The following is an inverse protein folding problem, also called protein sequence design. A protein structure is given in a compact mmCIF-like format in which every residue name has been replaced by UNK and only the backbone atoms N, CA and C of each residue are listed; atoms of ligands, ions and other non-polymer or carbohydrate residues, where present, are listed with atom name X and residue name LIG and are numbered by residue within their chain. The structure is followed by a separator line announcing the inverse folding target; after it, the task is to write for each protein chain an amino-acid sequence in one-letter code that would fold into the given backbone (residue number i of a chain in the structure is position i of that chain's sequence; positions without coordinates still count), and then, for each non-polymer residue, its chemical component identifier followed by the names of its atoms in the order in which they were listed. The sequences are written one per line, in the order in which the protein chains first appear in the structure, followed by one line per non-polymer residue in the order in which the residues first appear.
data_IF_812781166679
#
_entry.id   IF_812781166679
#
_cell.length_a   1.000
_cell.length_b   1.000
_cell.length_c   1.000
_cell.angle_alpha   90.00
_cell.angle_beta   90.00
_cell.angle_gamma   90.00
#
_symmetry.space_group_name_H-M   'P 1'
#
loop_
_entity.id
_entity.type
_entity.pdbx_description
1 polymer ?
#
# COMPACT_ATOMS: atom_id res chain seq x y z
N UNK A 1 0.38 -38.38 4.18
CA UNK A 1 -0.85 -37.88 5.25
C UNK A 1 -0.46 -37.07 5.89
N UNK A 2 -0.20 -35.64 5.63
CA UNK A 2 0.66 -34.76 6.53
C UNK A 2 -0.26 -34.34 8.29
N UNK A 3 0.46 -34.66 9.20
CA UNK A 3 -0.47 -34.66 10.38
C UNK A 3 -0.23 -32.89 10.35
N UNK A 4 -1.35 -32.13 10.62
CA UNK A 4 -1.33 -30.52 11.01
C UNK A 4 0.01 -30.62 12.04
N UNK A 5 0.40 -29.45 12.05
CA UNK A 5 0.98 -28.93 13.26
C UNK A 5 0.70 -28.47 14.12
N UNK A 6 1.17 -28.40 15.56
CA UNK A 6 -0.15 -27.89 16.65
C UNK A 6 -0.45 -26.61 16.67
N UNK A 7 0.09 -25.18 15.94
CA UNK A 7 -0.27 -24.20 15.69
C UNK A 7 -1.68 -24.32 14.98
N UNK A 8 -1.87 -25.31 13.98
CA UNK A 8 -2.87 -25.65 12.58
C UNK A 8 -4.30 -26.62 13.24
N UNK A 9 -3.64 -27.33 14.52
CA UNK A 9 -4.51 -27.53 15.69
C UNK A 9 -5.10 -26.38 16.45
N UNK A 10 -4.91 -25.60 16.76
CA UNK A 10 -5.78 -24.12 17.27
C UNK A 10 -6.41 -23.64 16.71
N UNK A 11 -5.99 -23.64 15.66
CA UNK A 11 -6.73 -22.83 14.51
C UNK A 11 -7.81 -22.94 14.45
N UNK A 12 -7.84 -24.24 14.08
CA UNK A 12 -9.06 -25.32 13.73
C UNK A 12 -10.14 -25.36 14.77
N UNK A 13 -9.82 -25.02 15.78
CA UNK A 13 -10.65 -25.25 16.91
C UNK A 13 -10.77 -23.67 17.81
N UNK A 14 -10.73 -22.42 16.95
CA UNK A 14 -10.70 -21.61 16.94
C UNK A 14 -12.27 -21.39 16.59
N UNK A 15 -13.29 -20.18 17.09
CA UNK A 15 -14.63 -20.09 16.81
C UNK A 15 -14.99 -19.32 15.12
N UNK A 16 -15.33 -19.52 14.61
CA UNK A 16 -15.67 -19.15 13.21
C UNK A 16 -15.40 -17.84 12.89
N UNK A 17 -16.16 -17.16 14.09
CA UNK A 17 -16.19 -15.10 13.94
C UNK A 17 -14.57 -15.25 14.43
N UNK A 18 -14.03 -16.03 15.19
CA UNK A 18 -12.48 -15.75 15.44
C UNK A 18 -11.35 -16.10 14.45
N UNK A 19 -11.96 -16.66 13.63
CA UNK A 19 -10.87 -17.13 12.08
C UNK A 19 -11.20 -16.00 11.11
N UNK A 20 -12.89 -15.16 10.86
CA UNK A 20 -12.73 -13.99 10.45
C UNK A 20 -11.88 -12.71 10.44
N UNK A 21 -11.87 -12.69 12.10
CA UNK A 21 -11.42 -11.17 12.51
C UNK A 21 -9.66 -11.30 12.31
N UNK A 22 -9.47 -12.77 12.32
CA UNK A 22 -7.11 -12.92 12.58
C UNK A 22 -7.42 -12.65 10.97
N UNK A 23 -7.75 -13.29 9.64
CA UNK A 23 -7.66 -13.03 8.98
C UNK A 23 -7.74 -11.07 8.35
N UNK A 24 -9.01 -10.16 8.97
CA UNK A 24 -9.32 -9.36 8.82
C UNK A 24 -7.73 -8.62 9.45
N UNK A 25 -7.44 -8.89 10.77
CA UNK A 25 -6.43 -8.47 11.20
C UNK A 25 -5.00 -8.72 10.89
N UNK A 26 -4.95 -10.10 10.13
CA UNK A 26 -3.80 -10.00 8.95
C UNK A 26 -3.50 -9.12 8.04
N UNK A 27 -4.81 -8.43 7.21
CA UNK A 27 -5.15 -8.07 6.31
C UNK A 27 -4.55 -6.36 6.63
N UNK A 28 -5.00 -5.87 7.69
CA UNK A 28 -4.68 -4.92 8.77
C UNK A 28 -3.54 -4.20 9.16
N UNK A 29 -2.70 -5.75 9.25
CA UNK A 29 -1.14 -5.81 9.25
C UNK A 29 -0.23 -5.52 8.43
N UNK A 30 -0.61 -5.87 7.31
CA UNK A 30 -0.09 -5.71 5.87
C UNK A 30 -0.37 -4.38 5.58
N UNK A 31 -1.37 -3.63 5.63
CA UNK A 31 -1.77 -2.14 4.82
C UNK A 31 -1.29 -1.53 5.76
N UNK A 32 -0.35 -1.52 6.94
CA UNK A 32 0.40 -0.69 7.72
C UNK A 32 1.68 -0.47 7.12
N UNK A 33 1.89 -1.14 6.12
CA UNK A 33 2.93 -1.32 5.06
C UNK A 33 2.87 0.26 4.47
N UNK A 34 1.96 0.66 3.92
CA UNK A 34 1.67 1.76 3.44
C UNK A 34 1.81 3.14 4.13
N UNK A 35 1.83 4.49 3.87
CA UNK A 35 2.11 5.40 4.21
C UNK A 35 0.62 5.84 4.85
N UNK A 36 0.92 6.33 6.46
CA UNK A 36 2.05 6.94 6.71
C UNK A 36 2.79 6.13 7.88
N UNK A 37 2.60 4.83 7.98
CA UNK A 37 3.58 4.23 8.54
C UNK A 37 4.90 3.21 8.32
N UNK A 38 4.48 2.91 6.74
CA UNK A 38 5.66 3.02 6.27
C UNK A 38 6.49 1.55 6.50
N UNK A 39 6.30 0.45 6.84
CA UNK A 39 6.63 -0.76 7.92
C UNK A 39 6.46 -1.54 6.67
N UNK A 40 7.45 -1.96 5.56
CA UNK A 40 7.17 -3.60 4.58
C UNK A 40 7.29 -4.42 5.85
N UNK A 41 8.16 -4.47 6.53
CA UNK A 41 7.61 -6.17 7.39
C UNK A 41 6.60 -6.48 8.11
N UNK A 42 5.79 -5.55 7.98
CA UNK A 42 4.40 -5.94 8.86
C UNK A 42 3.59 -6.27 7.61
N UNK A 43 3.56 -5.85 6.04
CA UNK A 43 2.98 -6.38 5.21
C UNK A 43 3.28 -7.81 4.76
N UNK A 44 5.24 -7.90 5.00
CA UNK A 44 5.20 -9.12 4.99
C UNK A 44 4.66 -10.40 5.49
N UNK A 45 4.98 -9.92 7.02
CA UNK A 45 4.24 -10.55 8.25
C UNK A 45 2.30 -10.85 7.85
N UNK A 46 1.81 -10.17 7.65
CA UNK A 46 0.53 -9.67 7.67
C UNK A 46 0.26 -10.47 6.99
N UNK A 47 0.69 -10.34 5.57
CA UNK A 47 0.18 -11.23 3.98
C UNK A 47 0.56 -12.68 4.40
N UNK A 48 2.29 -13.33 5.09
CA UNK A 48 2.22 -14.41 5.24
C UNK A 48 1.77 -15.38 6.38
N UNK A 49 1.58 -14.33 7.09
CA UNK A 49 0.14 -14.88 8.45
C UNK A 49 -0.98 -15.09 7.75
N UNK A 50 -1.54 -14.52 6.83
CA UNK A 50 -3.03 -14.37 6.05
C UNK A 50 -2.53 -15.85 5.41
N UNK A 51 -1.54 -15.99 3.97
CA UNK A 51 -1.61 -16.77 3.57
C UNK A 51 -1.40 -17.94 4.15
N UNK A 52 -0.67 -18.45 5.30
CA UNK A 52 -0.42 -19.32 6.00
C UNK A 52 -2.39 -19.74 7.21
N UNK A 53 -3.09 -18.76 7.03
CA UNK A 53 -4.25 -19.33 7.78
C UNK A 53 -5.35 -19.82 7.15
N UNK A 54 -5.57 -18.84 5.73
CA UNK A 54 -6.31 -19.11 4.66
C UNK A 54 -5.64 -20.41 3.52
N UNK A 55 -6.59 -21.47 4.00
CA UNK A 55 -6.67 -22.68 3.88
C UNK A 55 -7.27 -23.21 2.13
N UNK A 56 -6.95 -23.70 1.50
CA UNK A 56 -7.98 -24.01 0.08
C UNK A 56 -9.06 -24.25 -0.05
N UNK A 57 -9.74 -23.79 0.16
CA UNK A 57 -11.42 -24.68 -0.10
C UNK A 57 -11.78 -24.82 -1.19
N UNK A 58 -13.33 -24.73 -1.22
CA UNK A 58 -14.31 -24.30 -2.38
C UNK A 58 -14.30 -23.44 -2.70
N UNK A 59 -14.83 -22.57 -3.78
CA UNK A 59 -14.61 -21.23 -4.88
C UNK A 59 -14.90 -20.49 -3.50
N UNK A 60 -16.48 -20.20 -3.27
CA UNK A 60 -17.34 -19.68 -2.55
C UNK A 60 -16.40 -19.27 -0.87
N UNK A 61 -16.04 -20.03 0.26
CA UNK A 61 -15.41 -19.57 1.19
C UNK A 61 -13.98 -19.39 0.89
N UNK A 62 -13.63 -19.87 -0.07
CA UNK A 62 -11.96 -19.63 -0.56
C UNK A 62 -12.13 -17.81 -1.09
N UNK A 63 -13.11 -17.49 -1.98
CA UNK A 63 -13.43 -16.08 -2.04
C UNK A 63 -13.51 -15.17 -0.38
N UNK A 64 -14.35 -15.82 0.23
CA UNK A 64 -14.99 -14.44 1.22
C UNK A 64 -13.21 -14.56 2.13
N UNK A 65 -12.49 -15.48 2.28
CA UNK A 65 -11.19 -15.35 3.10
C UNK A 65 -10.69 -14.40 2.22
N UNK A 66 -10.53 -14.11 0.98
CA UNK A 66 -9.46 -13.29 0.42
C UNK A 66 -9.65 -12.06 0.30
N UNK A 67 -11.44 -12.29 0.66
CA UNK A 67 -12.16 -10.65 0.61
C UNK A 67 -11.70 -10.37 1.78
N UNK A 68 -11.92 -11.12 2.89
CA UNK A 68 -11.68 -10.54 4.30
C UNK A 68 -10.23 -10.18 4.52
N UNK A 69 -9.12 -10.77 3.85
CA UNK A 69 -7.61 -10.34 4.00
C UNK A 69 -7.51 -8.96 3.16
N UNK A 70 -8.27 -8.52 2.07
CA UNK A 70 -8.17 -7.77 1.27
C UNK A 70 -8.91 -6.50 1.69
N UNK A 71 -9.79 -6.59 2.39
CA UNK A 71 -10.76 -5.77 3.36
C UNK A 71 -9.81 -5.05 4.33
N UNK A 72 -9.03 -5.92 5.50
CA UNK A 72 -8.01 -5.70 6.18
C UNK A 72 -7.01 -4.59 5.83
N UNK A 73 -6.90 -5.29 4.74
CA UNK A 73 -5.75 -4.13 3.70
C UNK A 73 -5.74 -3.28 3.64
N UNK A 74 -7.28 -2.70 2.62
CA UNK A 74 -7.81 -1.60 2.31
C UNK A 74 -8.31 -0.64 3.42
N UNK A 75 -8.62 -1.76 5.03
CA UNK A 75 -9.37 -0.22 5.38
C UNK A 75 -8.09 0.34 5.97
N UNK A 76 -6.98 -0.46 6.61
CA UNK A 76 -6.07 0.16 6.83
C UNK A 76 -4.89 1.43 5.74
N UNK A 77 -4.60 0.86 4.60
CA UNK A 77 -3.56 1.28 3.61
C UNK A 77 -4.55 2.63 3.13
N UNK A 78 -5.88 2.39 3.02
CA UNK A 78 -6.99 4.24 2.71
C UNK A 78 -7.70 4.69 4.27
N UNK A 79 -7.08 4.73 4.83
CA UNK A 79 -7.63 5.41 6.38
C UNK A 79 -7.72 6.86 5.66
N UNK A 80 -6.80 7.30 4.87
CA UNK A 80 -6.55 8.58 4.75
C UNK A 80 -8.02 9.40 4.00
N UNK A 81 -8.83 8.80 3.37
CA UNK A 81 -9.58 8.71 2.68
C UNK A 81 -10.83 9.51 3.36
N UNK A 82 -10.62 9.23 4.79
CA UNK A 82 -11.82 10.04 5.88
C UNK A 82 -11.40 11.52 5.85
N UNK A 83 -10.47 11.70 5.48
CA UNK A 83 -9.70 13.32 5.84
C UNK A 83 -10.51 14.44 4.83
N UNK A 84 -10.94 13.99 3.57
CA UNK A 84 -11.62 15.13 3.04
C UNK A 84 -13.59 15.29 3.70
N UNK A 85 -13.82 14.41 4.52
CA UNK A 85 -15.31 14.16 5.24
C UNK A 85 -15.17 15.10 6.33
N UNK A 86 -13.73 15.08 6.69
CA UNK A 86 -13.37 16.05 8.34
C UNK A 86 -12.85 17.54 7.92
N UNK A 87 -12.16 17.43 6.86
CA UNK A 87 -11.64 18.87 6.74
C UNK A 87 -13.08 19.71 6.24
N UNK A 88 -13.92 19.41 5.32
CA UNK A 88 -14.76 20.35 4.77
C UNK A 88 -16.07 21.11 5.99
N UNK A 89 -16.29 19.97 6.90
CA UNK A 89 -16.91 20.94 8.23
C UNK A 89 -18.55 20.65 7.97
N UNK A 90 -18.93 20.68 7.24
CA UNK A 90 -20.60 20.83 6.70
C UNK A 90 -21.55 20.00 6.55
N UNK A 91 -20.78 19.24 8.09
CA UNK A 91 -21.52 17.91 8.47
C UNK A 91 -21.25 16.50 7.70
N UNK A 92 -20.54 16.38 6.78
CA UNK A 92 -20.12 15.39 6.06
C UNK A 92 -19.63 13.92 6.93
N UNK A 93 -19.32 14.53 7.74
CA UNK A 93 -18.17 13.70 8.84
C UNK A 93 -18.73 12.30 9.59
N UNK A 94 -20.12 12.59 9.21
CA UNK A 94 -20.84 10.99 9.78
C UNK A 94 -20.50 10.06 8.38
N UNK A 95 -20.52 10.45 7.28
CA UNK A 95 -20.54 9.87 5.62
C UNK A 95 -18.95 9.29 5.81
N UNK A 96 -17.87 9.66 6.61
CA UNK A 96 -16.03 9.08 6.64
C UNK A 96 -16.21 7.52 6.57
N UNK A 97 -17.13 7.25 7.55
CA UNK A 97 -16.58 5.75 8.35
C UNK A 97 -17.15 4.58 6.70
N UNK A 98 -18.51 5.66 6.52
CA UNK A 98 -18.99 4.72 5.98
C UNK A 98 -18.35 4.48 3.74
N UNK A 99 -17.98 5.20 3.46
CA UNK A 99 -17.08 6.02 2.61
C UNK A 99 -15.91 4.77 2.83
N UNK A 100 -15.41 5.14 3.77
CA UNK A 100 -14.19 3.85 3.94
C UNK A 100 -14.06 2.35 3.99
N UNK A 101 -15.49 2.51 4.71
CA UNK A 101 -16.08 0.71 4.74
C UNK A 101 -16.35 0.21 3.32
N UNK A 102 -16.83 1.52 2.16
CA UNK A 102 -17.27 0.92 1.51
C UNK A 102 -16.39 0.62 0.18
N UNK A 103 -15.31 1.77 0.20
CA UNK A 103 -14.04 1.45 -0.57
C UNK A 103 -13.52 0.18 0.07
N UNK A 104 -13.00 0.32 0.87
CA UNK A 104 -12.44 -1.28 1.21
C UNK A 104 -13.28 -2.09 1.23
N UNK A 105 -14.23 -2.65 1.12
CA UNK A 105 -14.96 -3.71 0.84
C UNK A 105 -15.14 -3.89 -0.73
N UNK A 106 -15.35 -2.85 -1.55
CA UNK A 106 -15.10 -3.02 -3.05
C UNK A 106 -14.28 -3.38 -3.57
N UNK A 107 -12.89 -2.98 -2.97
CA UNK A 107 -11.98 -3.28 -3.37
C UNK A 107 -11.33 -4.37 -3.25
N UNK A 108 -11.64 -4.83 -1.91
CA UNK A 108 -11.52 -6.30 -1.59
C UNK A 108 -12.22 -7.36 -2.05
N UNK A 109 -12.84 -6.75 -3.05
CA UNK A 109 -13.78 -7.98 -4.45
C UNK A 109 -12.43 -8.10 -4.98
N UNK A 110 -11.58 -7.86 -5.93
CA UNK A 110 -10.75 -8.13 -6.67
C UNK A 110 -9.76 -8.85 -6.03
N UNK A 111 -9.16 -9.02 -4.61
CA UNK A 111 -8.87 -9.92 -3.89
C UNK A 111 -9.57 -11.52 -3.58
N UNK A 112 -10.67 -10.85 -3.07
CA UNK A 112 -11.83 -12.24 -3.28
C UNK A 112 -11.99 -13.02 -4.60
N UNK A 113 -12.15 -12.49 -5.46
CA UNK A 113 -11.93 -12.59 -7.19
C UNK A 113 -10.39 -13.85 -7.52
N UNK A 114 -9.47 -13.15 -6.96
CA UNK A 114 -8.34 -13.79 -6.83
C UNK A 114 -7.65 -15.62 -6.18
N UNK A 115 -8.35 -15.13 -4.84
CA UNK A 115 -8.80 -16.08 -3.96
C UNK A 115 -9.13 -17.08 -4.72
N UNK A 116 -10.49 -16.98 -5.36
CA UNK A 116 -11.26 -17.63 -6.14
C UNK A 116 -10.93 -18.72 -7.36
N UNK A 117 -10.01 -17.49 -8.03
CA UNK A 117 -9.66 -18.00 -9.16
C UNK A 117 -8.72 -18.94 -8.75
N UNK A 118 -7.58 -18.95 -7.90
CA UNK A 118 -6.58 -19.77 -7.41
C UNK A 118 -6.64 -21.07 -7.01
N UNK A 119 -8.15 -21.25 -6.72
CA UNK A 119 -9.31 -22.15 -6.44
C UNK A 119 -8.05 -23.65 -5.80
N UNK A 120 -7.68 -23.60 -4.60
CA UNK A 120 -6.66 -24.08 -3.87
C UNK A 120 -5.29 -24.50 -4.29
N UNK A 121 -5.00 -23.43 -5.22
CA UNK A 121 -3.52 -23.48 -5.40
C UNK A 121 -3.13 -22.59 -4.74
N UNK A 122 -1.68 -22.96 -4.04
CA UNK A 122 -0.70 -21.68 -3.42
C UNK A 122 0.51 -21.65 -3.81
N UNK A 123 0.78 -21.00 -3.27
CA UNK A 123 2.25 -20.75 -3.75
C UNK A 123 2.55 -19.30 -5.03
N UNK A 124 3.16 -19.70 -6.06
CA UNK A 124 3.21 -18.68 -6.98
C UNK A 124 2.12 -18.71 -7.75
N UNK A 125 1.05 -19.40 -8.36
CA UNK A 125 -0.62 -19.31 -8.02
C UNK A 125 -1.67 -18.19 -7.32
N UNK A 126 -1.23 -18.26 -6.64
CA UNK A 126 -2.05 -17.28 -5.68
C UNK A 126 -1.20 -15.61 -5.52
N UNK A 127 0.12 -15.57 -5.99
CA UNK A 127 0.47 -14.62 -5.88
C UNK A 127 0.59 -13.78 -7.74
N UNK A 128 0.12 -14.64 -8.42
CA UNK A 128 0.21 -14.61 -9.94
C UNK A 128 -1.26 -14.00 -10.14
N UNK A 129 -2.30 -14.49 -9.26
CA UNK A 129 -3.98 -14.39 -8.98
C UNK A 129 -4.29 -12.70 -8.25
N UNK A 130 -3.33 -12.63 -7.42
CA UNK A 130 -3.24 -11.22 -6.99
C UNK A 130 -2.67 -10.13 -7.86
N UNK A 131 -1.55 -10.52 -8.12
CA UNK A 131 -1.02 -9.84 -9.20
C UNK A 131 -2.14 -9.31 -10.03
N UNK A 132 -2.78 -10.06 -11.10
CA UNK A 132 -3.75 -10.00 -12.06
C UNK A 132 -5.17 -9.10 -11.18
N UNK A 133 -5.00 -9.18 -10.10
CA UNK A 133 -6.44 -8.43 -9.25
C UNK A 133 -5.82 -7.00 -9.19
N UNK A 134 -4.75 -6.81 -8.77
CA UNK A 134 -4.20 -5.54 -9.09
C UNK A 134 -3.96 -4.72 -10.27
N UNK A 135 -3.31 -5.85 -10.76
CA UNK A 135 -3.49 -5.22 -12.32
C UNK A 135 -4.79 -4.56 -13.24
N UNK A 136 -6.08 -5.27 -12.66
CA UNK A 136 -7.56 -5.40 -13.30
C UNK A 136 -8.09 -4.04 -12.26
N UNK A 137 -7.56 -3.62 -10.94
CA UNK A 137 -7.93 -2.83 -10.32
C UNK A 137 -7.59 -1.65 -10.49
N UNK A 138 -6.19 -1.51 -10.81
CA UNK A 138 -5.73 -0.17 -11.83
C UNK A 138 -6.02 0.19 -12.71
N UNK A 139 -6.46 -0.61 -13.80
CA UNK A 139 -6.67 -0.69 -15.02
C UNK A 139 -8.42 -0.27 -15.66
N UNK A 140 -9.46 -1.31 -14.89
CA UNK A 140 -10.57 -1.24 -14.97
C UNK A 140 -11.05 -0.06 -14.67
N UNK A 141 -12.02 0.12 -14.96
CA UNK A 141 -13.18 1.25 -15.36
C UNK A 141 -12.49 2.99 -15.30
N UNK A 142 -12.29 3.26 -14.20
CA UNK A 142 -11.22 4.60 -14.27
C UNK A 142 -10.28 3.96 -13.71
N UNK A 143 -9.88 3.18 -13.73
CA UNK A 143 -8.61 2.97 -12.72
C UNK A 143 -8.73 3.68 -11.33
N UNK A 144 -7.96 2.49 -10.38
CA UNK A 144 -7.21 2.93 -9.01
C UNK A 144 -6.60 2.55 -8.22
N UNK A 145 -4.70 2.90 -8.69
CA UNK A 145 -3.64 2.38 -8.70
C UNK A 145 -3.50 2.43 -7.44
N UNK A 146 -4.06 3.17 -6.05
CA UNK A 146 -3.70 3.30 -4.83
C UNK A 146 -3.33 2.42 -4.09
N UNK A 147 -2.21 2.41 -3.04
CA UNK A 147 -2.51 1.09 -2.06
C UNK A 147 -2.52 -0.25 -3.09
N UNK A 148 -1.33 -0.03 -3.82
CA UNK A 148 -0.25 -1.42 -4.34
C UNK A 148 0.54 -1.82 -3.64
N UNK A 149 0.72 -3.18 -3.72
CA UNK A 149 1.65 -3.91 -2.34
C UNK A 149 3.28 -3.31 -3.14
N UNK A 150 3.69 -3.25 -4.10
CA UNK A 150 4.95 -2.80 -4.48
C UNK A 150 5.17 -1.26 -3.81
N UNK A 151 4.05 -0.61 -3.07
CA UNK A 151 4.46 1.23 -2.65
C UNK A 151 5.12 0.73 -1.36
N UNK A 152 4.33 -0.40 -0.55
CA UNK A 152 5.29 -0.39 0.54
C UNK A 152 7.46 -0.40 0.87
N UNK A 153 7.30 -0.43 -0.27
CA UNK A 153 9.12 -0.54 -0.60
C UNK A 153 9.84 1.50 -0.90
N UNK A 154 9.04 2.26 -1.18
CA UNK A 154 8.96 3.56 -1.66
C UNK A 154 10.29 4.38 -0.72
N UNK A 155 9.82 4.22 0.60
CA UNK A 155 10.60 4.85 1.22
C UNK A 155 12.17 3.69 1.95
N UNK A 156 12.40 2.62 1.29
CA UNK A 156 13.43 1.98 1.27
C UNK A 156 14.26 1.78 -0.20
N UNK A 157 15.70 1.37 0.07
CA UNK A 157 16.60 0.72 -1.13
C UNK A 157 16.23 0.01 -2.59
N UNK A 158 15.16 -0.62 -1.38
CA UNK A 158 14.38 -1.53 -2.58
C UNK A 158 13.68 -0.86 -3.84
N UNK A 159 13.09 0.27 -3.56
CA UNK A 159 12.41 0.58 -4.68
C UNK A 159 12.89 1.16 -5.92
N UNK A 160 14.40 0.85 -5.97
CA UNK A 160 15.28 1.34 -6.96
C UNK A 160 15.07 -0.04 -7.95
N UNK A 161 14.66 -1.22 -7.55
CA UNK A 161 14.44 -2.17 -8.31
C UNK A 161 13.12 -1.62 -9.53
N UNK A 162 12.00 -0.79 -8.92
CA UNK A 162 10.79 -0.63 -9.55
C UNK A 162 11.03 0.21 -10.89
N UNK A 163 12.74 0.69 -11.09
CA UNK A 163 13.28 1.54 -12.29
C UNK A 163 13.09 0.13 -13.24
N UNK A 164 13.76 -1.25 -13.50
CA UNK A 164 13.72 -2.31 -13.74
C UNK A 164 12.45 -2.67 -13.90
N UNK A 165 11.79 -3.04 -12.71
CA UNK A 165 9.89 -4.10 -12.94
C UNK A 165 9.11 -3.14 -12.71
N UNK A 166 9.16 -1.54 -12.55
CA UNK A 166 7.83 -1.44 -12.13
C UNK A 166 7.12 -1.46 -10.80
N UNK A 167 5.96 -0.71 -10.88
CA UNK A 167 5.26 -0.94 -9.80
C UNK A 167 4.64 -2.41 -9.27
N UNK A 168 4.15 -2.92 -10.02
CA UNK A 168 3.82 -4.46 -10.56
C UNK A 168 4.11 -5.14 -10.01
N UNK A 169 5.73 -4.85 -10.80
CA UNK A 169 6.83 -6.08 -10.63
C UNK A 169 7.38 -6.23 -8.94
N UNK A 170 7.28 -4.68 -8.72
CA UNK A 170 7.26 -4.66 -6.60
C UNK A 170 6.44 -5.94 -5.84
N UNK A 171 4.87 -5.51 -6.59
CA UNK A 171 3.73 -5.80 -6.15
C UNK A 171 4.19 -6.94 -5.63
N UNK A 172 4.77 -7.98 -7.12
CA UNK A 172 4.88 -9.58 -7.54
C UNK A 172 6.14 -10.42 -6.55
N UNK A 173 6.95 -8.97 -6.86
CA UNK A 173 8.03 -9.45 -5.50
C UNK A 173 7.56 -9.66 -4.06
N UNK A 174 6.67 -8.46 -3.53
CA UNK A 174 6.25 -8.23 -2.03
C UNK A 174 5.23 -9.57 -1.89
N UNK A 175 4.54 -10.07 -2.99
CA UNK A 175 3.59 -11.36 -2.63
C UNK A 175 4.59 -12.38 -2.46
N UNK A 176 5.46 -13.17 -3.20
CA UNK A 176 6.25 -13.89 -3.37
C UNK A 176 7.21 -14.02 -1.86
N UNK A 177 7.87 -12.84 -1.55
CA UNK A 177 8.28 -12.86 -0.17
C UNK A 177 7.31 -13.42 0.23
N UNK A 178 6.21 -12.28 0.91
CA UNK A 178 5.65 -13.04 1.81
C UNK A 178 4.77 -14.33 1.80
N UNK A 179 4.41 -15.56 0.37
CA UNK A 179 4.58 -16.40 0.18
C UNK A 179 5.70 -17.76 0.47
N UNK A 180 7.15 -17.19 0.30
CA UNK A 180 8.34 -17.75 1.14
C UNK A 180 8.07 -18.01 2.50
N UNK A 181 7.72 -16.97 2.69
CA UNK A 181 7.48 -16.95 4.33
C UNK A 181 6.89 -18.02 5.06
N UNK A 182 5.37 -18.10 4.24
CA UNK A 182 4.09 -18.46 4.62
C UNK A 182 4.50 -20.02 4.50
N UNK A 183 4.94 -20.27 3.42
CA UNK A 183 4.89 -21.97 2.63
C UNK A 183 6.58 -22.69 2.29
N UNK A 184 7.27 -21.78 2.60
CA UNK A 184 8.75 -21.86 2.04
C UNK A 184 9.42 -22.66 3.53
N UNK A 185 10.27 -23.82 3.01
CA UNK A 185 11.22 -24.49 3.91
C UNK A 185 12.17 -23.43 5.25
N UNK A 186 12.31 -24.06 6.24
CA UNK A 186 13.71 -22.87 6.86
C UNK A 186 14.62 -21.83 5.93
N UNK A 187 14.84 -23.23 5.19
CA UNK A 187 16.12 -22.01 4.19
C UNK A 187 15.42 -21.17 3.55
N UNK A 188 14.58 -21.41 2.82
CA UNK A 188 13.37 -20.31 2.16
C UNK A 188 13.18 -19.43 3.18
N UNK A 189 12.96 -18.99 4.36
CA UNK A 189 12.72 -18.21 5.33
C UNK A 189 14.06 -17.60 5.65
N UNK A 190 15.23 -17.94 5.96
CA UNK A 190 16.12 -17.93 6.03
C UNK A 190 16.46 -16.60 4.98
N UNK A 191 17.03 -17.34 3.10
CA UNK A 191 17.28 -16.52 2.37
C UNK A 191 16.31 -15.25 2.31
N UNK A 192 15.07 -15.31 2.69
CA UNK A 192 14.02 -13.75 2.33
C UNK A 192 14.30 -13.08 3.08
N UNK A 193 14.66 -13.62 4.67
CA UNK A 193 15.30 -12.80 5.55
C UNK A 193 16.56 -11.76 5.61
N UNK A 194 17.83 -13.24 5.23
CA UNK A 194 18.91 -12.11 4.89
C UNK A 194 19.16 -11.16 3.42
N UNK A 195 17.81 -11.27 2.33
CA UNK A 195 17.91 -10.28 1.22
C UNK A 195 16.86 -9.17 1.87
N UNK A 196 15.74 -9.48 2.67
CA UNK A 196 15.45 -8.08 3.36
C UNK A 196 16.85 -7.60 3.96
N UNK A 197 17.49 -8.26 4.66
CA UNK A 197 18.15 -7.50 6.20
C UNK A 197 19.68 -6.82 5.19
N UNK A 198 20.22 -7.41 4.01
CA UNK A 198 21.20 -6.82 3.30
C UNK A 198 20.77 -6.23 1.95
N UNK A 199 19.43 -5.71 1.75
CA UNK A 199 19.30 -4.94 1.02
C UNK A 199 20.02 -3.44 0.82
N UNK A 200 19.77 -2.53 2.75
CA UNK A 200 20.52 -1.63 2.33
C UNK A 200 22.10 -1.42 2.04
N UNK A 201 22.55 -2.90 1.81
CA UNK A 201 24.32 -2.51 2.08
C UNK A 201 24.20 -2.45 0.57
N UNK A 202 23.64 -3.35 -0.63
CA UNK A 202 23.37 -3.35 -2.02
C UNK A 202 24.54 -1.91 -2.79
N UNK A 203 25.71 -1.81 -3.06
CA UNK A 203 25.93 -0.83 -3.74
C UNK A 203 24.98 -0.38 -4.89
N UNK A 204 24.87 1.16 -5.22
CA UNK A 204 24.31 1.25 -6.44
C UNK A 204 22.90 1.48 -5.82
N UNK A 205 22.57 0.97 -4.34
CA UNK A 205 20.92 1.13 -4.45
C UNK A 205 20.83 2.33 -3.49
N UNK A 206 21.79 2.94 -3.32
CA UNK A 206 21.47 4.18 -2.71
C UNK A 206 20.55 5.25 -3.10
N UNK A 207 19.86 5.73 -2.31
CA UNK A 207 18.61 6.70 -2.71
C UNK A 207 19.31 7.75 -2.94
N UNK A 208 19.42 8.92 -3.48
CA UNK A 208 19.56 10.08 -4.04
C UNK A 208 21.17 10.54 -5.00
N UNK A 209 21.66 9.47 -5.27
CA UNK A 209 22.56 9.77 -6.12
C UNK A 209 21.72 10.29 -7.56
N UNK A 210 21.42 11.70 -7.56
CA UNK A 210 21.81 12.28 -9.20
C UNK A 210 22.54 12.01 -9.98
N UNK A 211 22.28 11.80 -11.24
CA UNK A 211 23.31 12.05 -12.39
C UNK A 211 23.66 13.15 -12.19
N UNK A 212 24.97 13.55 -12.90
CA UNK A 212 25.37 14.84 -12.69
C UNK A 212 24.12 16.21 -13.27
N UNK A 213 24.40 17.14 -11.97
CA UNK A 213 23.09 18.10 -12.93
C UNK A 213 23.50 19.30 -13.68
N UNK A 214 24.97 18.86 -13.93
CA UNK A 214 25.73 20.33 -15.35
C UNK A 214 24.81 20.09 -16.64
N UNK A 215 24.28 21.10 -16.12
CA UNK A 215 23.39 21.72 -17.86
C UNK A 215 22.34 21.93 -17.63
N UNK A 216 21.25 21.22 -16.44
CA UNK A 216 19.86 20.98 -16.35
C UNK A 216 19.54 21.71 -16.14
N UNK A 217 18.25 22.49 -16.21
CA UNK A 217 17.42 23.59 -15.57
C UNK A 217 17.17 23.82 -13.86
N UNK A 218 17.39 24.64 -13.07
CA UNK A 218 17.03 24.44 -11.74
C UNK A 218 15.66 25.08 -11.93
N UNK A 219 14.80 24.00 -11.62
CA UNK A 219 13.68 24.21 -10.68
C UNK A 219 13.18 24.54 -9.35
N UNK A 220 12.26 25.66 -9.16
CA UNK A 220 11.85 25.89 -7.91
C UNK A 220 10.37 25.39 -7.67
N UNK A 221 9.99 24.47 -6.68
CA UNK A 221 9.25 24.15 -6.43
C UNK A 221 8.50 25.16 -5.03
N UNK A 222 7.22 25.64 -5.27
CA UNK A 222 6.88 26.51 -4.23
C UNK A 222 5.74 25.57 -3.41
N UNK A 223 6.16 25.13 -2.03
CA UNK A 223 5.06 24.75 -1.44
C UNK A 223 4.99 25.21 0.01
N UNK A 224 3.81 26.13 0.10
CA UNK A 224 3.80 27.02 1.05
C UNK A 224 2.97 26.62 2.22
N UNK A 225 3.43 25.32 2.53
CA UNK A 225 1.79 24.64 3.28
C UNK A 225 0.89 25.46 4.07
N UNK A 226 -0.02 25.74 3.10
CA UNK A 226 -1.66 26.06 3.42
C UNK A 226 -2.25 24.82 3.93
N UNK A 227 -2.74 25.24 5.21
CA UNK A 227 -3.72 23.65 5.81
C UNK A 227 -5.53 23.92 4.43
N UNK A 228 -5.57 22.89 4.36
CA UNK A 228 -6.76 22.46 3.77
C UNK A 228 -7.77 23.07 4.52
N UNK A 229 -8.01 23.53 5.07
CA UNK A 229 -9.32 23.97 5.18
C UNK A 229 -8.93 25.90 5.31
N UNK A 230 -7.71 26.37 5.42
CA UNK A 230 -7.50 27.67 5.01
C UNK A 230 -7.28 27.84 3.50
N UNK A 231 -7.39 27.04 2.65
CA UNK A 231 -7.23 27.55 1.23
C UNK A 231 -7.97 28.25 0.61
N UNK A 232 -9.31 28.05 1.34
CA UNK A 232 -10.57 28.93 0.46
C UNK A 232 -11.34 29.58 1.30
N UNK A 233 -10.74 29.97 2.33
CA UNK A 233 -10.87 31.21 3.60
C UNK A 233 -10.57 32.39 2.55
N UNK A 234 -11.68 33.40 2.23
CA UNK A 234 -11.29 34.66 1.84
C UNK A 234 -10.14 35.48 2.44
N UNK A 235 -10.55 35.79 3.88
CA UNK A 235 -9.74 36.48 4.16
C UNK A 235 -8.03 36.03 4.70
N UNK A 236 -7.78 34.98 4.46
CA UNK A 236 -6.36 34.67 4.53
C UNK A 236 -5.90 34.90 2.99
N UNK A 237 -6.64 34.83 1.72
CA UNK A 237 -5.90 35.02 0.47
C UNK A 237 -5.27 35.88 0.47
N UNK A 238 -5.03 36.52 0.94
CA UNK A 238 -3.55 37.48 0.94
C UNK A 238 -2.60 37.11 1.75
N UNK A 239 -2.87 36.35 2.59
CA UNK A 239 -1.48 36.36 3.22
C UNK A 239 -0.95 34.80 2.68
N UNK A 240 -2.02 33.83 2.41
CA UNK A 240 -1.60 33.25 1.54
C UNK A 240 -0.45 33.22 0.23
N UNK A 241 -1.15 34.56 -0.53
CA UNK A 241 -0.39 34.67 -1.68
C UNK A 241 0.97 35.53 -1.30
N UNK A 242 0.98 36.15 -0.59
CA UNK A 242 2.08 37.34 -0.08
C UNK A 242 2.84 36.41 0.33
N UNK A 243 2.86 34.71 0.87
CA UNK A 243 3.66 33.78 1.48
C UNK A 243 4.19 32.74 -0.01
N UNK A 244 3.41 33.00 -1.03
CA UNK A 244 3.77 32.75 -2.12
C UNK A 244 4.94 32.95 -2.77
N UNK A 245 4.77 34.82 -2.86
CA UNK A 245 5.70 35.68 -3.31
C UNK A 245 7.14 35.51 -2.59
N UNK A 246 6.53 35.53 -1.27
CA UNK A 246 8.07 35.50 -0.52
C UNK A 246 8.73 34.25 -0.74
N UNK A 247 8.45 32.92 -1.09
CA UNK A 247 9.21 31.59 -1.15
C UNK A 247 9.37 31.66 -2.69
N UNK A 248 9.01 32.44 -3.90
CA UNK A 248 9.38 32.50 -5.15
C UNK A 248 10.92 33.42 -4.86
N UNK A 249 10.78 34.40 -4.27
CA UNK A 249 11.85 35.36 -4.10
C UNK A 249 12.60 35.02 -3.26
N UNK A 250 12.83 33.94 -2.82
CA UNK A 250 13.78 32.78 -1.83
C UNK A 250 14.72 32.71 -2.38
N UNK A 251 15.91 32.54 -1.74
CA UNK A 251 17.70 31.98 -2.13
C UNK A 251 17.77 32.04 -3.92
N UNK A 252 18.40 31.68 -4.54
CA UNK A 252 19.22 31.57 -5.13
C UNK A 252 18.53 31.81 -6.74
N UNK A 253 18.72 32.30 -8.11
CA UNK A 253 18.00 32.65 -9.27
C UNK A 253 17.82 31.27 -9.67
N UNK A 254 16.68 31.09 -10.42
CA UNK A 254 16.46 28.96 -11.34
C UNK A 254 16.03 29.92 -12.61
N UNK A 255 15.45 28.60 -13.36
CA UNK A 255 15.27 28.96 -14.65
C UNK A 255 14.04 28.51 -14.81
N UNK A 256 13.12 28.25 -13.53
CA UNK A 256 11.45 27.82 -13.89
C UNK A 256 11.74 27.77 -12.43
N UNK A 257 9.96 28.67 -11.87
CA UNK A 257 9.35 27.99 -10.38
C UNK A 257 8.03 28.05 -11.07
N UNK A 258 7.65 26.68 -10.25
CA UNK A 258 6.13 26.00 -10.38
C UNK A 258 5.62 26.15 -8.89
N UNK A 259 4.69 27.08 -9.36
CA UNK A 259 3.29 27.48 -8.37
C UNK A 259 2.42 25.96 -8.19
N UNK A 260 1.75 25.36 -6.88
CA UNK A 260 0.93 24.31 -6.73
C UNK A 260 -0.38 25.08 -7.22
N UNK A 261 -1.27 23.62 -7.66
CA UNK A 261 -2.79 23.99 -8.42
C UNK A 261 -3.38 24.90 -7.21
N UNK A 262 -4.56 25.53 -7.64
CA UNK A 262 -5.00 26.78 -6.91
C UNK A 262 -4.26 27.41 -6.05
N UNK A 263 -2.94 28.14 -6.27
CA UNK A 263 -2.60 28.99 -5.69
C UNK A 263 -2.94 30.66 -5.55
N UNK A 264 -3.82 30.67 -7.01
CA UNK A 264 -4.26 32.38 -6.86
C UNK A 264 -5.90 32.25 -7.23
N UNK A 265 -6.46 32.90 -6.29
CA UNK A 265 -8.04 33.26 -7.26
C UNK A 265 -8.39 34.09 -7.76
#
# INVERSE_FOLDING_TARGET
MFEPSAPHRLWAQAPAWGQWALIVVAGGLAGLGQAPVDQPALTLVGLAFGFWIIRPETALPYFLRGWSLGFGYFLVSLAWIVEPFLVEGRGTAWMAPFALLAMAGGLALFWGGAFALARGRVGLWICLALLSAELARAYLFTGFPWALLGYVWIDTPAYQLASMIGPHGMSLLTLVLAALIAWGGATARWVVLIAIVSLPFVPGLEMGKSPDDEGRPVVRLIHPNVAQENKWNPEKTEEIYQRHLSLTQAGPSVDLIIWPETSVY
#
